data_IF_702037181770
#
_entry.id   IF_702037181770
#
_cell.length_a   1.000
_cell.length_b   1.000
_cell.length_c   1.000
_cell.angle_alpha   90.00
_cell.angle_beta   90.00
_cell.angle_gamma   90.00
#
_symmetry.space_group_name_H-M   'P 1'
#
loop_
_entity.id
_entity.type
_entity.pdbx_description
1 polymer ?
#
# COMPACT_ATOMS: atom_id res chain seq x y z
N UNK A 1 20.23 -1.85 10.02
CA UNK A 1 19.44 -3.74 9.75
C UNK A 1 18.13 -3.88 10.85
N UNK A 2 17.17 -3.41 10.33
CA UNK A 2 16.10 -3.68 11.39
C UNK A 2 15.01 -4.52 10.78
N UNK A 3 15.19 -5.28 12.23
CA UNK A 3 14.08 -6.06 12.19
C UNK A 3 13.30 -6.83 11.56
N UNK A 4 13.48 -8.25 11.44
CA UNK A 4 12.80 -9.52 10.99
C UNK A 4 11.81 -10.00 11.40
N UNK A 5 10.80 -9.38 10.76
CA UNK A 5 9.19 -9.18 10.83
C UNK A 5 8.75 -9.55 9.69
N UNK A 6 8.24 -10.94 9.08
CA UNK A 6 7.83 -11.16 7.34
C UNK A 6 7.25 -9.52 6.21
N UNK A 7 8.34 -9.16 5.82
CA UNK A 7 8.26 -8.33 4.89
C UNK A 7 7.04 -7.90 4.39
N UNK A 8 6.52 -7.11 4.86
CA UNK A 8 4.78 -6.97 4.47
C UNK A 8 4.97 -6.82 2.73
N UNK A 9 6.15 -6.81 2.22
CA UNK A 9 6.46 -7.02 0.74
C UNK A 9 6.32 -8.50 0.46
N UNK A 10 6.83 -9.32 1.24
CA UNK A 10 6.68 -10.74 0.58
C UNK A 10 5.42 -11.39 0.58
N UNK A 11 4.35 -10.54 1.65
CA UNK A 11 2.61 -11.13 2.04
C UNK A 11 1.84 -10.48 0.43
N UNK A 12 2.67 -8.79 0.30
CA UNK A 12 1.51 -8.79 -1.22
C UNK A 12 2.37 -8.71 -2.09
N UNK A 13 3.04 -9.24 -2.48
CA UNK A 13 3.74 -10.00 -3.41
C UNK A 13 3.19 -11.38 -3.71
N UNK A 14 2.93 -12.11 -2.98
CA UNK A 14 2.37 -13.42 -3.09
C UNK A 14 1.50 -13.66 -3.33
N UNK A 15 0.39 -12.47 -3.05
CA UNK A 15 -1.28 -12.41 -3.45
C UNK A 15 -1.07 -11.85 -4.24
N UNK A 16 -0.64 -10.72 -4.87
CA UNK A 16 -0.95 -9.53 -5.93
C UNK A 16 0.40 -9.30 -7.05
N UNK A 17 1.19 -10.11 -7.01
CA UNK A 17 2.28 -9.94 -7.74
C UNK A 17 3.25 -8.92 -7.68
N UNK A 18 4.01 -8.53 -8.93
CA UNK A 18 4.64 -7.14 -8.61
C UNK A 18 4.15 -6.00 -8.42
N UNK A 19 2.72 -5.92 -9.13
CA UNK A 19 1.79 -4.57 -8.96
C UNK A 19 0.24 -4.70 -8.82
N UNK A 20 -0.09 -3.80 -7.35
CA UNK A 20 -1.08 -3.79 -7.01
C UNK A 20 -2.04 -2.95 -7.64
N UNK A 21 -3.66 -3.35 -8.31
CA UNK A 21 -4.80 -2.27 -8.51
C UNK A 21 -4.99 -1.41 -7.61
N UNK A 22 -6.03 -0.32 -7.72
CA UNK A 22 -6.21 1.17 -6.80
C UNK A 22 -7.71 -0.04 -6.44
N UNK A 23 -8.15 -1.11 -6.68
CA UNK A 23 -9.53 -1.78 -6.31
C UNK A 23 -8.44 -2.90 -5.39
N UNK A 24 -7.54 -3.53 -5.53
CA UNK A 24 -6.75 -4.21 -4.26
C UNK A 24 -6.12 -3.50 -3.11
N UNK A 25 -5.50 -2.60 -3.48
CA UNK A 25 -4.76 -1.49 -2.43
C UNK A 25 -5.99 -1.39 -1.61
N UNK A 26 -7.22 -1.00 -2.01
CA UNK A 26 -8.57 -0.58 -1.40
C UNK A 26 -9.15 -1.34 -0.33
N UNK A 27 -8.99 -2.61 -1.33
CA UNK A 27 -9.46 -4.12 -0.75
C UNK A 27 -8.78 -4.52 0.75
N UNK A 28 -7.35 -4.16 0.62
CA UNK A 28 -6.35 -4.56 1.60
C UNK A 28 -6.50 -3.40 2.76
N UNK A 29 -6.41 -2.02 2.24
CA UNK A 29 -6.26 -1.26 3.55
C UNK A 29 -7.63 -0.81 3.76
N UNK A 30 -8.29 -0.66 2.81
CA UNK A 30 -9.57 0.51 3.27
C UNK A 30 -11.02 0.04 2.49
N UNK A 31 -11.03 -0.88 3.22
CA UNK A 31 -12.13 -2.08 2.42
C UNK A 31 -13.66 -1.64 2.22
N UNK A 32 -13.71 -0.66 3.18
CA UNK A 32 -15.45 0.29 3.53
C UNK A 32 -15.14 1.47 2.19
N UNK A 33 -13.87 2.20 2.10
CA UNK A 33 -13.67 2.87 1.10
C UNK A 33 -14.32 2.56 -0.22
N UNK A 34 -14.83 3.90 -0.95
CA UNK A 34 -15.10 3.84 -2.14
C UNK A 34 -13.94 4.36 -3.27
N UNK A 35 -14.14 3.86 -4.44
CA UNK A 35 -12.86 4.20 -5.34
C UNK A 35 -13.03 5.38 -5.84
N UNK A 36 -13.87 6.63 -5.62
CA UNK A 36 -13.94 8.12 -5.58
C UNK A 36 -12.87 8.27 -4.52
N UNK A 37 -13.15 7.72 -3.32
CA UNK A 37 -12.57 8.06 -1.87
C UNK A 37 -10.74 8.09 -2.10
N UNK A 38 -10.82 6.41 -2.65
CA UNK A 38 -9.07 6.28 -2.97
C UNK A 38 -8.40 7.31 -3.81
N UNK A 39 -8.92 7.74 -5.03
CA UNK A 39 -8.86 8.94 -5.80
C UNK A 39 -8.24 10.27 -5.21
N UNK A 40 -9.46 10.76 -4.19
CA UNK A 40 -9.20 11.31 -3.24
C UNK A 40 -7.66 11.67 -2.65
N UNK A 41 -7.71 10.53 -1.91
CA UNK A 41 -6.56 10.00 -1.44
C UNK A 41 -5.28 10.16 -1.88
N UNK A 42 -5.51 9.69 -3.27
CA UNK A 42 -4.35 9.68 -3.91
C UNK A 42 -3.81 11.20 -4.37
N UNK A 43 -4.65 11.73 -4.41
CA UNK A 43 -4.62 13.20 -4.83
C UNK A 43 -3.90 14.33 -3.73
N UNK A 44 -4.39 13.76 -2.96
CA UNK A 44 -4.20 14.20 -1.27
C UNK A 44 -2.48 13.79 -0.83
N UNK A 45 -1.61 12.95 -1.55
CA UNK A 45 -0.43 11.72 -1.53
C UNK A 45 -0.42 11.35 -0.39
N UNK A 46 -1.62 11.03 -0.05
CA UNK A 46 -2.38 9.89 1.41
C UNK A 46 -1.85 8.07 0.72
N UNK A 47 -1.47 8.04 -0.42
CA UNK A 47 -1.62 7.01 -0.56
C UNK A 47 0.01 6.71 -1.46
N UNK A 48 0.57 5.75 -1.25
CA UNK A 48 2.04 5.48 -2.70
C UNK A 48 1.78 6.06 -3.79
N UNK A 49 2.96 5.97 -4.31
CA UNK A 49 3.30 6.49 -5.77
C UNK A 49 2.67 5.84 -6.36
N UNK A 50 2.14 6.03 -7.55
CA UNK A 50 1.28 4.71 -8.86
C UNK A 50 2.20 5.06 -10.02
N UNK A 51 2.54 3.99 -10.60
CA UNK A 51 3.48 3.85 -12.06
C UNK A 51 1.35 4.24 -13.24
N UNK A 52 1.24 4.68 -13.85
CA UNK A 52 0.05 4.70 -14.77
C UNK A 52 -1.50 4.57 -13.45
N UNK A 53 -1.58 3.47 -13.93
CA UNK A 53 -2.96 2.93 -13.11
C UNK A 53 -2.73 1.95 -11.84
N UNK A 54 -1.48 1.54 -11.89
CA UNK A 54 -0.78 0.50 -10.84
C UNK A 54 -0.02 1.21 -9.81
N UNK A 55 -0.02 0.31 -8.28
CA UNK A 55 0.85 0.46 -7.43
C UNK A 55 2.09 -0.53 -7.82
N UNK A 56 2.98 -0.10 -7.60
CA UNK A 56 4.72 -1.03 -7.27
C UNK A 56 4.39 -1.91 -5.90
N UNK A 57 3.91 -3.01 -5.68
CA UNK A 57 4.12 -3.94 -4.84
C UNK A 57 4.62 -3.38 -3.52
N UNK A 58 6.29 -3.39 -3.80
CA UNK A 58 7.46 -2.70 -2.81
C UNK A 58 7.41 -1.17 -2.54
N UNK A 59 6.71 -0.46 -3.38
CA UNK A 59 6.27 0.74 -2.56
C UNK A 59 4.48 1.27 -1.65
N UNK A 60 4.14 -0.10 -2.17
CA UNK A 60 3.19 0.05 -1.08
C UNK A 60 3.55 -0.85 0.41
N UNK A 61 4.37 -1.49 0.35
CA UNK A 61 5.15 -2.47 1.46
C UNK A 61 5.67 -1.49 2.31
N UNK A 62 6.92 -0.74 1.75
CA UNK A 62 7.14 0.56 2.23
C UNK A 62 6.75 1.59 3.16
N UNK A 63 5.37 1.87 1.99
CA UNK A 63 4.17 3.31 2.58
C UNK A 63 3.35 2.68 3.87
N UNK A 64 3.16 1.40 3.94
CA UNK A 64 2.61 0.45 5.20
C UNK A 64 3.14 0.41 6.39
N UNK A 65 5.00 -0.03 5.92
CA UNK A 65 5.80 -0.32 7.29
C UNK A 65 6.42 1.24 7.38
N UNK A 66 5.94 1.82 6.93
CA UNK A 66 6.79 3.53 7.49
C UNK A 66 5.51 4.27 8.40
N UNK A 67 4.18 3.69 7.85
CA UNK A 67 3.37 4.64 8.85
C UNK A 67 3.27 3.40 9.92
N UNK A 68 3.47 2.03 9.90
CA UNK A 68 3.83 1.46 11.54
C UNK A 68 4.40 2.07 12.38
N UNK A 69 5.72 2.35 11.90
CA UNK A 69 7.03 3.38 12.41
C UNK A 69 6.39 4.69 12.65
N UNK A 70 5.94 5.27 12.03
CA UNK A 70 5.13 6.76 12.28
C UNK A 70 4.23 6.66 13.66
N UNK A 71 3.56 5.76 13.71
CA UNK A 71 2.67 5.76 14.74
C UNK A 71 3.14 4.99 16.29
N UNK A 72 4.42 4.70 16.54
CA UNK A 72 4.92 4.31 17.42
C UNK A 72 4.37 3.17 18.44
N UNK A 73 5.27 2.37 19.06
CA UNK A 73 4.80 1.53 19.99
C UNK A 73 3.40 1.74 20.75
#
# INVERSE_FOLDING_TARGET
MTLHGFDTFWLLYGQFGATMTTEQLRATYFPTSSLKTMANKHTAGLLPSRIGNVYDTRDVANWWDGQRLARGP
#
